data_IF_195062354543
#
_entry.id   IF_195062354543
#
_cell.length_a   1.000
_cell.length_b   1.000
_cell.length_c   1.000
_cell.angle_alpha   90.00
_cell.angle_beta   90.00
_cell.angle_gamma   90.00
#
_symmetry.space_group_name_H-M   'P 1'
#
loop_
_entity.id
_entity.type
_entity.pdbx_description
1 polymer ?
#
# COMPACT_ATOMS: atom_id res chain seq x y z
N UNK A 1 -10.27 22.23 -16.61
CA UNK A 1 -9.44 21.55 -16.24
C UNK A 1 -9.97 20.67 -15.17
N UNK A 2 -10.15 19.68 -14.74
CA UNK A 2 -10.42 18.79 -14.08
C UNK A 2 -8.99 18.84 -12.93
N UNK A 3 -8.99 19.43 -11.76
CA UNK A 3 -7.90 19.63 -11.11
C UNK A 3 -7.39 18.20 -10.14
N UNK A 4 -8.66 17.10 -9.61
CA UNK A 4 -7.93 15.80 -9.65
C UNK A 4 -7.58 14.79 -10.90
N UNK A 5 -8.01 15.20 -11.90
CA UNK A 5 -7.04 14.47 -12.87
C UNK A 5 -5.79 15.24 -12.99
N UNK A 6 -5.83 16.31 -13.22
CA UNK A 6 -4.76 17.34 -13.01
C UNK A 6 -3.15 16.91 -11.85
N UNK A 7 -4.34 16.56 -11.03
CA UNK A 7 -2.98 16.13 -9.79
C UNK A 7 -3.12 14.02 -9.49
N UNK A 8 -3.70 13.59 -10.26
CA UNK A 8 -3.32 12.35 -10.87
C UNK A 8 -2.28 12.25 -11.62
N UNK A 9 -2.38 13.04 -12.95
CA UNK A 9 -1.21 13.22 -13.99
C UNK A 9 -0.41 14.01 -13.19
N UNK A 10 -0.40 14.10 -12.15
CA UNK A 10 1.33 15.19 -12.11
C UNK A 10 1.70 14.12 -11.11
N UNK A 11 1.00 12.88 -10.16
CA UNK A 11 2.02 12.31 -9.08
C UNK A 11 2.36 10.77 -10.09
N UNK A 12 1.61 10.47 -11.29
CA UNK A 12 2.15 9.32 -12.77
C UNK A 12 3.33 9.99 -13.47
N UNK A 13 3.22 11.34 -13.54
CA UNK A 13 4.11 11.86 -14.81
C UNK A 13 5.10 12.30 -13.77
N UNK A 14 5.33 12.06 -12.10
CA UNK A 14 6.20 12.78 -11.35
C UNK A 14 6.91 14.37 -11.33
N UNK A 15 5.72 14.81 -11.68
CA UNK A 15 5.67 16.33 -11.74
C UNK A 15 4.94 17.19 -10.15
N UNK A 16 6.10 16.57 -9.62
CA UNK A 16 6.25 17.41 -7.92
C UNK A 16 5.62 19.17 -8.03
N UNK A 17 6.42 19.79 -8.38
CA UNK A 17 5.87 21.10 -8.94
C UNK A 17 4.54 21.69 -9.31
N UNK A 18 3.88 20.71 -9.92
CA UNK A 18 2.87 20.56 -10.48
C UNK A 18 1.53 20.32 -9.45
N UNK A 19 1.91 18.87 -8.66
CA UNK A 19 1.34 18.83 -7.52
C UNK A 19 0.89 19.62 -6.49
N UNK A 20 2.31 20.40 -6.32
CA UNK A 20 2.29 20.85 -5.10
C UNK A 20 1.19 22.36 -5.41
N UNK A 21 1.42 23.02 -6.99
CA UNK A 21 0.75 23.92 -6.88
C UNK A 21 -0.69 24.15 -6.80
N UNK A 22 -1.28 22.51 -7.67
CA UNK A 22 -2.89 22.40 -7.20
C UNK A 22 -2.57 21.78 -5.71
N UNK A 23 -2.07 21.35 -4.86
CA UNK A 23 -2.68 21.17 -3.49
C UNK A 23 -2.35 22.79 -2.61
N UNK A 24 -1.71 23.62 -3.25
CA UNK A 24 -1.70 25.52 -2.77
C UNK A 24 -2.88 25.84 -2.93
N UNK A 25 -3.29 25.78 -4.56
CA UNK A 25 -5.11 26.10 -4.92
C UNK A 25 -5.77 24.91 -4.50
N UNK A 26 -6.00 24.00 -4.06
CA UNK A 26 -7.56 23.27 -3.56
C UNK A 26 -6.74 22.19 -2.66
N UNK A 27 -6.41 22.22 -1.64
CA UNK A 27 -6.45 21.42 -0.58
C UNK A 27 -7.05 20.19 -0.26
N UNK A 28 -8.39 21.03 -0.84
CA UNK A 28 -9.32 19.16 -0.54
C UNK A 28 -9.38 18.35 -1.97
N UNK A 29 -8.20 18.56 -2.74
CA UNK A 29 -7.87 16.97 -3.48
C UNK A 29 -6.94 16.02 -2.86
N UNK A 30 -6.85 16.72 -1.38
CA UNK A 30 -6.12 15.09 -0.85
C UNK A 30 -7.09 14.69 -0.11
N UNK A 31 -8.46 14.64 -0.31
CA UNK A 31 -9.21 13.52 0.15
C UNK A 31 -10.16 13.18 -0.83
N UNK A 32 -9.69 13.74 -2.25
CA UNK A 32 -11.20 13.72 -3.44
C UNK A 32 -10.42 12.02 -3.61
N UNK A 33 -11.69 12.00 -3.93
CA UNK A 33 -11.51 10.35 -4.30
C UNK A 33 -11.18 9.93 -6.06
N UNK A 34 -10.44 8.94 -6.50
CA UNK A 34 -10.09 8.83 -7.69
C UNK A 34 -10.59 6.75 -7.45
N UNK A 35 -10.43 6.25 -8.91
CA UNK A 35 -11.02 4.93 -8.82
C UNK A 35 -10.28 3.89 -7.68
N UNK A 36 -8.90 4.69 -7.37
CA UNK A 36 -7.85 4.06 -6.75
C UNK A 36 -8.00 4.27 -5.75
N UNK A 37 -8.61 5.38 -4.76
CA UNK A 37 -8.61 5.91 -3.66
C UNK A 37 -8.17 7.83 -3.62
N UNK A 38 -7.63 8.26 -2.16
CA UNK A 38 -7.29 9.47 -2.25
C UNK A 38 -6.15 9.17 -3.11
N UNK A 39 -5.29 10.87 -3.58
CA UNK A 39 -4.07 11.13 -4.28
C UNK A 39 -3.13 10.03 -3.29
N UNK A 40 -2.86 9.94 -1.76
CA UNK A 40 -1.94 8.93 -1.55
C UNK A 40 -1.78 7.77 -2.19
N UNK A 41 -3.01 7.32 -2.20
CA UNK A 41 -2.85 5.65 -2.71
C UNK A 41 -2.62 5.86 -4.21
N UNK A 42 -2.70 6.78 -4.74
CA UNK A 42 -1.99 6.77 -6.10
C UNK A 42 -0.76 7.45 -5.96
N UNK A 43 -0.34 8.20 -5.28
CA UNK A 43 2.01 8.24 -5.22
C UNK A 43 2.13 7.01 -4.23
N UNK A 44 1.44 5.73 -3.90
CA UNK A 44 1.99 4.85 -3.29
C UNK A 44 1.88 3.53 -4.11
N UNK A 45 0.47 3.48 -5.22
CA UNK A 45 0.86 2.55 -6.20
C UNK A 45 1.22 3.08 -7.31
N UNK A 46 1.95 4.61 -7.49
CA UNK A 46 2.79 4.42 -8.87
C UNK A 46 4.46 4.77 -8.20
N UNK A 47 4.71 4.16 -6.94
CA UNK A 47 5.96 4.11 -6.55
C UNK A 47 6.72 5.79 -6.11
N UNK A 48 5.57 6.97 -6.32
CA UNK A 48 6.36 7.99 -6.10
C UNK A 48 6.65 8.58 -4.65
N UNK A 49 7.45 8.12 -4.29
CA UNK A 49 8.20 8.29 -2.47
C UNK A 49 7.66 10.04 -2.52
N UNK A 50 7.88 10.71 -3.85
CA UNK A 50 8.10 12.30 -3.21
C UNK A 50 6.70 13.20 -3.50
N UNK A 51 6.31 12.34 -4.10
CA UNK A 51 4.72 12.55 -4.20
C UNK A 51 4.02 12.27 -2.75
N UNK A 52 3.88 11.12 -2.77
CA UNK A 52 3.69 10.20 -1.14
C UNK A 52 4.34 11.40 -0.16
N UNK A 53 5.68 11.78 0.08
CA UNK A 53 5.89 12.88 1.02
C UNK A 53 5.41 14.00 0.91
N UNK A 54 5.43 14.90 -0.21
CA UNK A 54 4.13 15.82 -0.62
C UNK A 54 2.99 15.73 0.42
N UNK A 55 2.12 14.82 0.28
CA UNK A 55 1.04 14.60 0.72
C UNK A 55 0.43 14.37 1.99
N UNK A 56 1.49 13.77 2.50
CA UNK A 56 1.19 13.03 4.13
C UNK A 56 2.14 15.02 4.72
N UNK A 57 2.74 15.44 3.79
CA UNK A 57 3.15 16.72 4.98
C UNK A 57 2.00 18.11 4.55
N UNK A 58 1.38 18.42 4.10
CA UNK A 58 -0.24 18.71 3.51
C UNK A 58 -1.11 17.95 4.68
N UNK A 59 -0.67 16.84 5.17
CA UNK A 59 -1.88 16.68 6.61
C UNK A 59 -2.60 15.37 5.47
N UNK A 60 -2.63 14.39 4.14
CA UNK A 60 -3.01 13.88 3.97
C UNK A 60 -3.39 12.29 5.12
N UNK A 61 -4.43 11.62 5.57
CA UNK A 61 -4.56 10.80 6.24
C UNK A 61 -3.74 9.23 5.90
N UNK A 62 -2.66 8.95 6.38
CA UNK A 62 -1.87 8.07 6.29
C UNK A 62 -2.37 6.72 5.97
N UNK A 63 -3.27 6.31 7.00
CA UNK A 63 -4.54 4.95 7.10
C UNK A 63 -6.33 4.94 6.75
N UNK A 64 -5.85 6.57 5.72
CA UNK A 64 -7.08 6.59 4.56
C UNK A 64 -7.63 5.58 3.77
N UNK A 65 -8.61 5.08 3.64
CA UNK A 65 -8.77 3.89 2.80
C UNK A 65 -10.17 4.22 1.74
N UNK A 66 -9.72 3.81 0.89
CA UNK A 66 -10.58 3.80 -0.68
C UNK A 66 -10.31 3.23 -1.66
N UNK A 67 -10.73 3.69 -2.69
CA UNK A 67 -10.88 3.44 -4.20
C UNK A 67 -11.55 1.72 -3.60
N UNK A 68 -11.28 1.19 -5.44
CA UNK A 68 -12.51 0.37 -5.16
C UNK A 68 -12.24 -0.97 -4.57
N UNK A 69 -10.84 -1.35 -4.11
CA UNK A 69 -10.25 -2.32 -3.62
C UNK A 69 -10.05 -2.39 -1.70
N UNK A 70 -10.91 -1.10 -1.46
CA UNK A 70 -11.11 -0.57 0.25
C UNK A 70 -9.35 -0.58 0.94
N UNK A 71 -8.55 -0.96 0.27
CA UNK A 71 -7.26 -0.83 0.89
C UNK A 71 -6.03 0.60 1.27
N UNK A 72 -5.71 0.78 1.88
CA UNK A 72 -4.64 1.89 1.97
C UNK A 72 -3.57 2.03 1.45
N UNK A 73 -2.69 3.28 1.46
CA UNK A 73 -1.74 3.68 0.58
C UNK A 73 -0.38 2.51 0.75
N UNK A 74 -0.71 1.72 1.88
CA UNK A 74 0.38 0.52 2.33
C UNK A 74 0.25 -0.56 1.16
N UNK A 75 -0.93 -1.33 1.36
CA UNK A 75 -1.35 -2.10 0.51
C UNK A 75 -0.85 -1.77 -0.91
N UNK A 76 -1.68 -0.60 -1.54
CA UNK A 76 -1.08 -0.17 -3.43
C UNK A 76 0.05 -0.11 -3.39
N UNK A 77 0.54 0.21 -2.54
CA UNK A 77 2.45 0.04 -2.67
C UNK A 77 3.29 -1.01 -2.45
N UNK A 78 2.34 -2.42 -1.53
CA UNK A 78 2.80 -3.58 -1.42
C UNK A 78 2.54 -4.48 -2.87
N UNK A 79 1.28 -4.29 -3.39
CA UNK A 79 0.65 -5.19 -4.51
C UNK A 79 1.76 -4.46 -5.70
N UNK A 80 2.79 -3.51 -5.30
CA UNK A 80 3.19 -3.30 -6.72
C UNK A 80 4.22 -3.37 -6.46
N UNK A 81 4.92 -3.92 -5.39
CA UNK A 81 6.65 -4.41 -4.61
C UNK A 81 7.01 -2.63 -4.39
N UNK A 82 6.86 -1.63 -4.13
CA UNK A 82 7.33 -0.64 -3.93
C UNK A 82 7.45 -0.35 -2.62
N UNK A 83 8.85 -1.19 -2.27
CA UNK A 83 9.50 -1.67 -0.99
C UNK A 83 9.70 -0.10 -0.23
N UNK A 84 10.47 0.99 -0.78
CA UNK A 84 10.79 2.03 -0.40
C UNK A 84 9.54 2.56 0.36
N UNK A 85 8.46 2.59 -0.96
CA UNK A 85 7.27 3.61 -0.41
C UNK A 85 6.93 3.00 1.32
N UNK A 86 6.54 1.31 0.87
CA UNK A 86 6.65 0.73 2.47
C UNK A 86 7.36 0.67 3.46
N UNK A 87 8.02 0.87 3.10
CA UNK A 87 9.17 1.41 4.41
C UNK A 87 9.11 2.49 4.49
N UNK A 88 8.97 3.84 3.92
CA UNK A 88 8.67 5.00 4.54
C UNK A 88 7.31 5.22 4.99
N UNK A 89 6.44 4.76 4.23
CA UNK A 89 5.00 4.39 5.59
C UNK A 89 4.96 3.79 6.19
N UNK A 90 5.40 3.10 7.01
CA UNK A 90 5.70 2.19 8.67
C UNK A 90 6.53 3.69 9.33
N UNK A 91 7.68 4.01 7.93
CA UNK A 91 8.45 4.76 9.57
C UNK A 91 7.52 6.29 9.54
N UNK A 92 6.67 6.26 9.09
CA UNK A 92 5.86 7.72 9.73
C UNK A 92 4.23 6.74 10.18
N UNK A 93 4.51 5.53 10.73
CA UNK A 93 3.44 5.14 11.54
C UNK A 93 2.04 4.58 10.89
N UNK A 94 2.14 4.44 9.50
CA UNK A 94 1.09 3.62 9.10
C UNK A 94 0.68 2.31 9.41
N UNK A 95 -0.48 1.66 9.84
CA UNK A 95 -0.96 0.50 10.65
C UNK A 95 -1.26 -0.71 9.46
N UNK A 96 -0.32 -1.71 9.85
CA UNK A 96 -1.15 -3.03 9.17
C UNK A 96 -2.64 -2.71 9.34
N UNK A 97 -3.02 -3.33 8.37
CA UNK A 97 -4.58 -4.17 8.03
C UNK A 97 -4.68 -5.40 7.55
N UNK A 98 -5.09 -6.51 8.95
CA UNK A 98 -4.95 -7.86 8.59
C UNK A 98 -6.55 -8.24 9.16
N UNK A 99 -7.27 -7.36 8.63
CA UNK A 99 -9.08 -8.04 8.69
C UNK A 99 -9.33 -8.44 7.69
N UNK A 100 -9.02 -8.59 6.14
CA UNK A 100 -9.61 -9.26 5.12
C UNK A 100 -8.35 -9.31 4.57
N UNK A 101 -8.25 -10.66 3.96
CA UNK A 101 -6.84 -11.21 2.64
C UNK A 101 -6.46 -10.18 2.16
N UNK A 102 -7.40 -8.91 1.43
CA UNK A 102 -7.41 -8.51 0.02
C UNK A 102 -6.52 -7.29 1.01
N UNK A 103 -6.47 -7.05 2.16
CA UNK A 103 -6.04 -5.60 3.03
C UNK A 103 -4.44 -6.73 3.51
N UNK A 104 -3.91 -7.95 3.72
CA UNK A 104 -3.26 -8.19 4.37
C UNK A 104 -2.10 -7.78 3.67
N UNK A 105 -1.10 -6.75 4.12
CA UNK A 105 0.21 -6.49 3.07
C UNK A 105 1.02 -7.71 3.21
N UNK A 106 1.03 -8.61 3.92
CA UNK A 106 1.98 -9.65 3.60
C UNK A 106 1.62 -10.43 2.49
N UNK A 107 -0.29 -10.55 2.54
CA UNK A 107 -0.30 -11.55 1.55
C UNK A 107 -0.41 -10.86 -0.06
N UNK A 108 -0.27 -9.25 -0.24
CA UNK A 108 0.34 -8.90 -1.53
C UNK A 108 2.01 -9.31 -1.69
N UNK A 109 2.67 -9.06 -0.43
CA UNK A 109 4.38 -9.69 -0.58
C UNK A 109 3.87 -11.02 -1.55
N UNK A 110 3.52 -11.79 -0.75
CA UNK A 110 3.69 -13.31 -0.98
C UNK A 110 3.40 -12.90 -2.69
N UNK A 111 2.21 -12.59 -3.06
CA UNK A 111 1.06 -12.10 -4.70
C UNK A 111 2.17 -12.01 -5.43
N UNK A 112 3.02 -10.99 -4.96
CA UNK A 112 4.59 -10.46 -6.00
C UNK A 112 5.17 -11.06 -5.90
N UNK A 113 5.57 -12.11 -4.68
CA UNK A 113 6.90 -13.38 -4.77
C UNK A 113 7.81 -12.01 -4.09
N UNK A 114 7.55 -11.23 -3.34
CA UNK A 114 8.83 -10.11 -2.82
C UNK A 114 9.38 -10.82 -1.19
N UNK A 115 10.38 -11.25 -1.53
CA UNK A 115 10.72 -11.84 0.06
C UNK A 115 11.17 -10.33 1.15
N UNK A 116 12.47 -9.04 0.44
CA UNK A 116 12.38 -7.69 0.95
C UNK A 116 10.76 -7.43 1.41
N UNK A 117 9.83 -7.47 0.76
CA UNK A 117 8.95 -6.74 1.52
C UNK A 117 8.40 -7.87 2.64
N UNK A 118 8.12 -8.61 2.52
CA UNK A 118 7.62 -10.02 3.43
C UNK A 118 8.88 -9.80 4.76
N UNK A 119 10.16 -9.43 5.04
CA UNK A 119 10.94 -9.18 5.72
C UNK A 119 10.75 -7.90 6.13
N UNK A 120 10.37 -7.25 5.44
CA UNK A 120 10.21 -5.61 6.38
C UNK A 120 8.59 -5.59 7.13
N UNK A 121 7.78 -6.30 6.64
CA UNK A 121 6.64 -6.55 6.95
C UNK A 121 6.90 -6.80 8.36
N UNK A 122 7.24 -8.61 8.56
CA UNK A 122 7.65 -9.03 10.02
C UNK A 122 8.66 -7.67 10.81
N UNK A 123 9.53 -7.64 10.42
CA UNK A 123 10.32 -6.72 11.17
C UNK A 123 9.46 -5.22 11.54
N UNK A 124 8.35 -5.08 10.84
CA UNK A 124 7.82 -4.03 11.12
C UNK A 124 6.51 -3.98 12.50
N UNK A 125 6.66 -5.89 12.39
CA UNK A 125 5.68 -7.01 13.52
C UNK A 125 4.07 -6.61 13.13
N UNK A 126 4.13 -7.11 11.74
CA UNK A 126 2.51 -7.49 11.23
C UNK A 126 2.37 -8.81 11.70
N UNK A 127 1.01 -9.07 12.08
CA UNK A 127 0.47 -10.01 12.74
C UNK A 127 0.57 -11.38 11.12
N UNK A 128 1.45 -11.57 11.36
CA UNK A 128 1.27 -13.23 9.73
C UNK A 128 0.75 -14.56 10.16
N UNK A 129 0.22 -14.61 11.83
CA UNK A 129 -0.48 -16.27 12.01
C UNK A 129 -1.99 -15.63 11.98
N UNK A 130 -2.69 -14.70 11.37
CA UNK A 130 -3.98 -14.36 11.16
C UNK A 130 -4.43 -15.22 9.93
N UNK A 131 -5.51 -16.24 10.12
CA UNK A 131 -5.52 -17.33 9.02
C UNK A 131 -6.81 -16.84 8.92
N UNK A 132 -7.54 -16.91 7.44
CA UNK A 132 -8.54 -16.42 7.32
C UNK A 132 -9.31 -17.87 6.36
N UNK A 133 -10.96 -17.45 6.68
CA UNK A 133 -11.57 -18.78 6.94
C UNK A 133 -13.13 -18.22 6.09
N UNK A 134 -13.37 -18.78 4.39
CA UNK A 134 -14.44 -18.15 3.74
C UNK A 134 -15.55 -18.89 2.43
N UNK A 135 -15.17 -18.27 1.64
CA UNK A 135 -16.56 -19.26 0.48
C UNK A 135 -15.27 -19.68 -0.47
N UNK A 136 -13.77 -19.27 -0.28
CA UNK A 136 -12.90 -19.87 -1.39
C UNK A 136 -11.62 -20.37 -0.21
N UNK A 137 -11.25 -19.69 0.99
CA UNK A 137 -9.96 -20.30 1.57
C UNK A 137 -10.46 -20.85 3.14
N UNK A 138 -10.14 -21.77 3.37
CA UNK A 138 -9.91 -22.44 5.09
C UNK A 138 -8.48 -22.15 5.86
N UNK A 139 -8.84 -21.74 6.78
CA UNK A 139 -7.43 -21.34 7.89
C UNK A 139 -6.42 -21.16 6.56
N UNK A 140 -6.59 -19.95 6.06
CA UNK A 140 -5.47 -19.97 5.26
C UNK A 140 -4.77 -18.51 5.66
N UNK A 141 -3.46 -19.10 6.45
CA UNK A 141 -2.70 -17.98 6.94
C UNK A 141 -1.59 -17.42 5.98
N UNK A 142 -0.77 -16.55 6.14
CA UNK A 142 0.62 -16.34 5.27
C UNK A 142 1.22 -17.40 4.78
N UNK A 143 1.60 -18.61 5.77
CA UNK A 143 2.37 -19.71 5.35
C UNK A 143 1.45 -20.15 4.53
N UNK A 144 0.43 -21.24 4.77
CA UNK A 144 -0.50 -21.40 3.63
C UNK A 144 -0.83 -20.91 2.67
N UNK A 145 -0.79 -19.41 2.47
CA UNK A 145 -0.82 -18.93 0.94
C UNK A 145 0.64 -18.65 0.28
N UNK A 146 1.30 -18.75 1.08
CA UNK A 146 3.05 -19.05 0.13
C UNK A 146 2.88 -20.24 -0.34
N UNK A 147 2.73 -21.02 0.31
CA UNK A 147 2.54 -22.89 -0.16
C UNK A 147 1.60 -22.85 -1.54
N UNK A 148 0.13 -22.06 -1.70
CA UNK A 148 -0.71 -22.42 -2.36
C UNK A 148 -0.28 -21.48 -3.72
N UNK A 149 0.23 -20.41 -3.01
CA UNK A 149 0.56 -19.76 -4.08
C UNK A 149 2.47 -20.23 -4.95
N UNK A 150 3.17 -21.25 -4.06
CA UNK A 150 4.51 -22.25 -4.40
C UNK A 150 5.60 -20.62 -4.44
N UNK A 151 5.55 -19.80 -3.66
CA UNK A 151 6.27 -18.84 -3.33
C UNK A 151 7.34 -19.38 -2.07
N UNK A 152 8.26 -20.15 -2.53
CA UNK A 152 9.31 -20.52 -1.82
C UNK A 152 9.93 -20.04 -1.12
N UNK A 153 10.61 -18.94 -1.74
CA UNK A 153 11.92 -17.59 -1.17
C UNK A 153 10.61 -17.27 0.04
N UNK A 154 9.53 -17.06 0.04
CA UNK A 154 8.62 -15.96 1.15
C UNK A 154 8.29 -17.06 1.82
N UNK A 155 7.89 -18.32 1.67
CA UNK A 155 7.69 -19.19 2.65
C UNK A 155 9.01 -19.25 3.49
N UNK A 156 9.99 -19.44 2.44
CA UNK A 156 11.18 -19.74 3.32
C UNK A 156 11.86 -18.53 4.90
N UNK A 157 11.45 -17.47 4.42
CA UNK A 157 11.51 -16.13 5.46
C UNK A 157 10.89 -16.48 6.31
N UNK A 158 9.14 -16.88 6.26
CA UNK A 158 7.82 -16.62 6.77
C UNK A 158 8.21 -18.59 8.00
N UNK A 159 9.22 -18.93 7.43
CA UNK A 159 9.39 -20.28 8.27
C UNK A 159 10.86 -19.51 9.48
N UNK A 160 11.53 -18.95 8.75
CA UNK A 160 12.69 -18.51 10.09
C UNK A 160 12.33 -17.01 11.15
N UNK A 161 10.96 -16.61 11.17
CA UNK A 161 10.80 -16.00 12.01
C UNK A 161 9.98 -16.89 13.13
#
# INVERSE_FOLDING_TARGET
>A
MNKLKAAYDAIQERRIESLEQLLREDLALLNSQTPFGPLLHVAAGAGNLEALKLLLSCGADIDARGGTFGGDALNYAASKAHVEVCKFLLSQGAKFDVSEPERNALFSAIYVGSTELAELFIEYGIDYSVAYTGQSMTNMDARAFAIERGQKEVLAVLLTQ
#
